data_IF_601475843027
#
_entry.id   IF_601475843027
#
_cell.length_a   1.000
_cell.length_b   1.000
_cell.length_c   1.000
_cell.angle_alpha   90.00
_cell.angle_beta   90.00
_cell.angle_gamma   90.00
#
_symmetry.space_group_name_H-M   'P 1'
#
loop_
_entity.id
_entity.type
_entity.pdbx_description
1 polymer ?
#
# COMPACT_ATOMS: atom_id res chain seq x y z
N UNK A 1 -15.46 -37.99 -50.29
CA UNK A 1 -16.57 -38.80 -51.30
C UNK A 1 -16.84 -40.07 -51.06
N UNK A 2 -18.07 -40.61 -51.30
CA UNK A 2 -18.12 -42.22 -50.33
C UNK A 2 -17.83 -42.82 -51.70
N UNK A 3 -16.81 -44.36 -51.25
CA UNK A 3 -16.00 -45.02 -52.29
C UNK A 3 -17.24 -46.19 -52.23
N UNK A 4 -18.37 -46.24 -52.96
CA UNK A 4 -19.49 -47.15 -53.19
C UNK A 4 -18.71 -48.68 -53.10
N UNK A 5 -17.41 -48.88 -54.39
CA UNK A 5 -16.80 -50.47 -55.00
C UNK A 5 -15.84 -50.89 -53.34
N UNK A 6 -15.72 -50.25 -52.34
CA UNK A 6 -15.46 -50.20 -51.08
C UNK A 6 -16.50 -50.55 -50.49
N UNK A 7 -17.28 -50.24 -50.02
CA UNK A 7 -18.73 -50.30 -49.55
C UNK A 7 -19.58 -51.95 -49.89
N UNK A 8 -19.20 -52.12 -51.44
CA UNK A 8 -19.96 -53.57 -51.93
C UNK A 8 -18.64 -54.76 -51.17
N UNK A 9 -17.61 -54.16 -52.03
CA UNK A 9 -16.93 -55.39 -51.20
C UNK A 9 -16.89 -55.56 -49.60
N UNK A 10 -16.94 -54.66 -48.71
CA UNK A 10 -16.77 -55.01 -47.36
C UNK A 10 -18.51 -55.80 -46.94
N UNK A 11 -19.90 -54.94 -47.37
CA UNK A 11 -20.53 -56.14 -47.06
C UNK A 11 -20.78 -57.06 -47.62
N UNK A 12 -20.02 -57.69 -48.79
CA UNK A 12 -20.14 -58.93 -49.21
C UNK A 12 -19.17 -59.83 -48.43
N UNK A 13 -18.06 -59.01 -48.02
CA UNK A 13 -17.24 -59.94 -47.08
C UNK A 13 -17.61 -60.59 -45.38
N UNK A 14 -18.63 -59.21 -44.86
CA UNK A 14 -18.46 -59.07 -43.46
C UNK A 14 -20.29 -59.66 -43.14
N UNK A 15 -21.11 -59.52 -44.34
CA UNK A 15 -22.63 -60.21 -44.27
C UNK A 15 -22.89 -61.15 -45.61
N UNK A 16 -22.10 -61.69 -46.40
CA UNK A 16 -22.26 -62.40 -47.55
C UNK A 16 -23.30 -61.90 -48.77
N UNK A 17 -23.49 -60.85 -48.70
CA UNK A 17 -24.70 -60.09 -49.33
C UNK A 17 -23.87 -59.71 -50.38
N UNK A 18 -24.34 -59.73 -51.81
CA UNK A 18 -23.64 -59.01 -52.93
C UNK A 18 -24.73 -57.91 -53.38
N UNK A 19 -24.15 -56.50 -52.93
CA UNK A 19 -24.99 -55.27 -53.45
C UNK A 19 -24.47 -54.84 -55.05
N UNK A 20 -25.70 -54.77 -55.90
CA UNK A 20 -26.01 -54.23 -56.72
C UNK A 20 -25.34 -52.97 -57.03
N UNK A 21 -25.44 -52.15 -58.22
CA UNK A 21 -25.09 -50.66 -58.58
C UNK A 21 -26.13 -50.15 -58.38
N UNK A 22 -27.51 -50.31 -58.37
CA UNK A 22 -28.65 -50.24 -58.56
C UNK A 22 -29.31 -49.86 -57.25
N UNK A 23 -28.85 -50.85 -55.94
CA UNK A 23 -29.21 -51.51 -55.05
C UNK A 23 -30.05 -50.45 -53.86
N UNK A 24 -31.22 -49.93 -53.53
CA UNK A 24 -31.40 -48.89 -52.72
C UNK A 24 -31.00 -48.64 -51.84
N UNK A 25 -29.94 -49.80 -51.18
CA UNK A 25 -29.16 -49.30 -49.61
C UNK A 25 -28.43 -48.58 -49.93
N UNK A 26 -27.62 -48.64 -51.15
CA UNK A 26 -26.50 -47.64 -51.46
C UNK A 26 -27.27 -46.23 -51.77
N UNK A 27 -27.74 -46.21 -52.31
CA UNK A 27 -29.30 -44.50 -52.35
C UNK A 27 -29.05 -44.14 -51.14
N UNK A 28 -29.35 -44.93 -50.17
CA UNK A 28 -29.49 -44.57 -48.97
C UNK A 28 -28.19 -43.96 -47.81
N UNK A 29 -27.29 -44.75 -48.34
CA UNK A 29 -25.58 -44.55 -47.65
C UNK A 29 -25.65 -43.01 -48.85
N UNK A 30 -26.13 -42.64 -50.02
CA UNK A 30 -25.68 -41.13 -50.01
C UNK A 30 -26.46 -40.72 -49.59
N UNK A 31 -27.74 -40.65 -49.37
CA UNK A 31 -28.53 -39.76 -48.73
C UNK A 31 -28.62 -39.23 -47.19
N UNK A 32 -27.46 -40.09 -46.81
CA UNK A 32 -27.24 -40.19 -44.90
C UNK A 32 -25.42 -39.01 -45.29
N UNK A 33 -24.65 -39.71 -46.42
CA UNK A 33 -23.17 -38.78 -46.96
C UNK A 33 -23.76 -37.67 -46.79
N UNK A 34 -25.26 -36.83 -47.71
CA UNK A 34 -25.55 -35.86 -48.21
C UNK A 34 -25.49 -34.93 -46.83
N UNK A 35 -26.89 -35.71 -45.96
CA UNK A 35 -27.44 -34.68 -44.69
C UNK A 35 -26.27 -34.51 -43.89
N UNK A 36 -25.21 -35.44 -43.64
CA UNK A 36 -24.13 -35.96 -42.48
C UNK A 36 -23.11 -34.36 -42.77
N UNK A 37 -22.86 -34.51 -44.47
CA UNK A 37 -22.00 -33.49 -44.91
C UNK A 37 -22.53 -31.99 -44.05
N UNK A 38 -23.60 -32.00 -44.89
CA UNK A 38 -24.52 -30.46 -44.35
C UNK A 38 -24.53 -30.17 -42.95
N UNK A 39 -24.70 -30.79 -41.88
CA UNK A 39 -24.83 -30.95 -40.43
C UNK A 39 -23.15 -30.42 -40.03
N UNK A 40 -22.48 -31.21 -40.84
CA UNK A 40 -20.69 -30.75 -40.34
C UNK A 40 -20.68 -29.13 -41.35
N UNK A 41 -20.71 -29.17 -41.99
CA UNK A 41 -20.81 -27.78 -42.50
C UNK A 41 -21.69 -26.93 -41.93
N UNK A 42 -22.77 -27.05 -41.22
CA UNK A 42 -23.53 -25.94 -40.70
C UNK A 42 -22.78 -25.51 -38.86
N UNK A 43 -22.24 -27.17 -37.98
CA UNK A 43 -21.89 -26.85 -37.22
C UNK A 43 -20.28 -26.39 -37.29
N UNK A 44 -19.49 -26.22 -38.81
CA UNK A 44 -18.47 -25.83 -38.73
C UNK A 44 -18.81 -24.53 -39.00
N UNK A 45 -19.74 -23.36 -39.60
CA UNK A 45 -20.01 -22.09 -39.75
C UNK A 45 -20.05 -21.39 -38.15
N UNK A 46 -20.69 -22.42 -37.48
CA UNK A 46 -21.70 -21.78 -36.05
C UNK A 46 -19.76 -21.82 -35.46
N UNK A 47 -19.28 -23.05 -35.26
CA UNK A 47 -17.83 -22.85 -34.36
C UNK A 47 -17.06 -21.84 -35.17
N UNK A 48 -17.23 -21.28 -36.24
CA UNK A 48 -16.53 -19.88 -36.80
C UNK A 48 -17.00 -19.02 -35.82
N UNK A 49 -18.32 -18.85 -36.35
CA UNK A 49 -19.18 -17.56 -36.07
C UNK A 49 -18.90 -17.34 -34.03
N UNK A 50 -18.51 -18.40 -33.25
CA UNK A 50 -18.93 -18.82 -31.61
C UNK A 50 -17.25 -18.13 -31.50
N UNK A 51 -16.04 -18.41 -32.22
CA UNK A 51 -15.08 -18.40 -32.46
C UNK A 51 -14.75 -16.77 -32.23
N UNK A 52 -15.29 -16.21 -33.44
CA UNK A 52 -14.86 -15.01 -33.96
C UNK A 52 -15.55 -14.24 -32.79
N UNK A 53 -16.83 -14.85 -31.94
CA UNK A 53 -17.36 -13.57 -31.24
C UNK A 53 -16.48 -13.89 -30.12
N UNK A 54 -15.91 -15.11 -29.67
CA UNK A 54 -15.16 -15.27 -28.48
C UNK A 54 -14.24 -14.54 -28.46
N UNK A 55 -13.33 -14.52 -30.01
CA UNK A 55 -12.18 -13.41 -29.80
C UNK A 55 -12.62 -11.78 -29.72
N UNK A 56 -13.52 -11.24 -30.15
CA UNK A 56 -13.56 -9.87 -30.07
C UNK A 56 -14.16 -9.39 -28.59
N UNK A 57 -15.06 -10.41 -27.48
CA UNK A 57 -15.12 -10.62 -25.93
C UNK A 57 -14.22 -10.73 -25.54
N UNK A 58 -12.81 -11.41 -25.63
CA UNK A 58 -11.89 -11.77 -24.98
C UNK A 58 -10.60 -10.03 -24.89
N UNK A 59 -10.88 -9.62 -26.65
CA UNK A 59 -10.43 -8.20 -26.62
C UNK A 59 -10.84 -7.36 -25.91
N UNK A 60 -12.27 -6.87 -26.01
CA UNK A 60 -12.93 -6.49 -25.16
C UNK A 60 -12.47 -6.32 -23.36
N UNK A 61 -12.70 -7.49 -23.00
CA UNK A 61 -12.37 -7.85 -21.47
C UNK A 61 -11.15 -7.59 -21.25
N UNK A 62 -9.89 -7.77 -22.27
CA UNK A 62 -8.52 -7.50 -21.84
C UNK A 62 -8.76 -5.78 -21.62
N UNK A 63 -9.29 -5.12 -22.78
CA UNK A 63 -9.04 -3.46 -22.49
C UNK A 63 -9.81 -3.48 -21.37
N UNK A 64 -11.29 -3.73 -21.14
CA UNK A 64 -12.06 -3.28 -19.74
C UNK A 64 -11.01 -3.58 -18.12
N UNK A 65 -10.26 -4.77 -18.55
CA UNK A 65 -9.13 -5.21 -17.25
C UNK A 65 -8.00 -4.18 -17.68
N UNK A 66 -7.17 -3.69 -18.68
CA UNK A 66 -6.67 -2.42 -18.33
C UNK A 66 -7.22 -1.36 -17.93
N UNK A 67 -8.30 -0.63 -18.40
CA UNK A 67 -9.13 0.68 -17.78
C UNK A 67 -9.73 0.08 -16.16
N UNK A 68 -9.78 -0.58 -15.90
CA UNK A 68 -9.79 -1.12 -14.30
C UNK A 68 -8.74 -1.08 -14.05
N UNK A 69 -7.80 -1.73 -13.87
CA UNK A 69 -6.57 -1.60 -13.99
C UNK A 69 -5.52 0.07 -13.32
N UNK A 70 -5.79 0.36 -14.59
CA UNK A 70 -5.23 1.93 -14.64
C UNK A 70 -6.21 2.79 -13.51
N UNK A 71 -7.58 2.53 -13.29
CA UNK A 71 -8.21 3.77 -12.25
C UNK A 71 -7.78 3.13 -11.03
N UNK A 72 -7.66 1.51 -10.88
CA UNK A 72 -7.44 1.18 -9.01
C UNK A 72 -5.70 1.53 -9.23
N UNK A 73 -4.78 2.01 -10.34
CA UNK A 73 -3.35 2.58 -10.33
C UNK A 73 -3.63 3.89 -9.76
N UNK A 74 -4.39 4.77 -10.26
CA UNK A 74 -4.70 6.07 -10.10
C UNK A 74 -5.08 6.56 -8.68
N UNK A 75 -6.51 5.92 -8.62
CA UNK A 75 -7.42 5.81 -6.83
C UNK A 75 -6.52 5.62 -5.85
N UNK A 76 -5.39 4.96 -6.20
CA UNK A 76 -4.59 4.22 -4.76
C UNK A 76 -3.35 5.02 -5.16
N UNK A 77 -2.75 5.32 -6.04
CA UNK A 77 -1.61 6.75 -6.05
C UNK A 77 -2.43 8.34 -5.40
N UNK A 78 -3.60 8.53 -5.41
CA UNK A 78 -4.57 9.45 -4.93
C UNK A 78 -4.41 9.35 -3.80
N UNK A 79 -5.21 8.11 -3.31
CA UNK A 79 -4.75 8.30 -1.50
C UNK A 79 -3.78 8.04 -1.32
N UNK A 80 -2.62 7.48 -1.50
CA UNK A 80 -0.77 7.87 -0.94
C UNK A 80 -0.84 8.63 -0.92
N UNK A 81 -1.15 9.82 -1.96
CA UNK A 81 -0.51 10.88 -1.85
C UNK A 81 -1.14 11.83 -0.72
N UNK A 82 -2.16 11.16 -0.64
CA UNK A 82 -3.37 12.65 0.11
C UNK A 82 -2.76 11.98 1.89
N UNK A 83 -2.69 10.66 1.98
CA UNK A 83 -2.08 9.88 3.36
C UNK A 83 -0.36 10.70 3.65
N UNK A 84 0.24 10.79 2.94
CA UNK A 84 1.49 11.39 2.66
C UNK A 84 1.44 12.78 3.35
N UNK A 85 0.99 13.56 2.43
CA UNK A 85 0.60 15.04 2.35
C UNK A 85 0.03 15.00 3.84
N UNK A 86 -1.20 14.15 4.97
CA UNK A 86 -1.67 14.54 5.93
C UNK A 86 -0.09 14.12 7.11
N UNK A 87 0.18 13.08 6.99
CA UNK A 87 1.40 12.68 7.72
C UNK A 87 2.48 13.40 7.67
N UNK A 88 2.89 14.36 6.68
CA UNK A 88 3.82 15.54 6.43
C UNK A 88 3.30 16.20 7.22
N UNK A 89 1.70 16.78 7.41
CA UNK A 89 1.17 18.02 7.74
C UNK A 89 1.18 17.78 9.60
N UNK A 90 1.18 16.76 10.03
CA UNK A 90 0.91 16.24 10.92
C UNK A 90 2.29 16.58 11.66
N UNK A 91 3.19 15.41 11.19
CA UNK A 91 4.88 15.95 11.50
C UNK A 91 5.23 17.07 11.50
N UNK A 92 4.77 18.08 11.13
CA UNK A 92 5.18 19.57 10.67
C UNK A 92 4.66 20.27 11.79
N UNK A 93 3.37 19.80 12.53
CA UNK A 93 2.81 19.91 13.44
C UNK A 93 3.19 19.85 15.10
N UNK A 94 3.80 18.46 14.52
CA UNK A 94 4.53 17.55 16.36
C UNK A 94 5.82 18.80 16.37
N UNK A 95 6.23 18.50 15.02
CA UNK A 95 7.74 19.62 15.22
C UNK A 95 7.58 21.14 15.49
N UNK A 96 6.30 21.99 15.10
CA UNK A 96 6.22 23.03 15.62
C UNK A 96 5.67 23.03 16.60
N UNK A 97 5.41 22.16 17.65
CA UNK A 97 4.67 21.81 18.79
C UNK A 97 5.93 21.85 19.94
N UNK A 98 6.49 21.23 19.61
CA UNK A 98 8.20 20.50 19.98
C UNK A 98 8.93 21.79 20.38
N UNK A 99 8.94 22.16 18.89
CA UNK A 99 9.64 23.41 19.05
C UNK A 99 8.81 24.63 19.96
N UNK A 100 8.20 25.04 19.77
CA UNK A 100 7.26 25.86 20.65
C UNK A 100 7.71 25.72 22.37
N UNK A 101 7.76 24.38 22.49
CA UNK A 101 7.72 23.60 24.11
C UNK A 101 9.00 24.07 24.32
N UNK A 102 10.27 23.66 23.51
CA UNK A 102 11.78 24.02 24.14
C UNK A 102 12.06 25.52 23.96
N UNK A 103 11.48 26.56 23.17
CA UNK A 103 11.69 27.76 23.39
C UNK A 103 10.93 28.37 24.82
N UNK A 104 10.06 27.45 25.05
CA UNK A 104 9.13 28.24 26.36
C UNK A 104 10.15 27.35 27.61
N UNK A 105 10.42 26.66 26.78
CA UNK A 105 11.52 26.17 28.67
C UNK A 105 12.75 26.49 28.33
N UNK A 106 13.86 27.15 27.41
CA UNK A 106 14.88 27.82 27.48
C UNK A 106 14.41 29.15 27.38
N UNK A 107 13.29 30.20 27.51
CA UNK A 107 13.01 31.36 28.00
C UNK A 107 12.12 31.05 29.70
N UNK A 108 12.31 29.62 30.06
CA UNK A 108 12.12 29.65 31.75
C UNK A 108 13.52 29.52 31.98
N UNK A 109 14.25 28.64 31.80
CA UNK A 109 15.79 28.43 32.29
C UNK A 109 16.09 29.70 32.16
N UNK A 110 16.18 30.81 30.59
CA UNK A 110 16.72 32.07 30.81
C UNK A 110 16.49 32.69 32.05
N UNK A 111 14.76 32.62 32.46
CA UNK A 111 14.51 33.48 33.55
C UNK A 111 14.98 32.91 35.01
N UNK A 112 14.92 31.92 35.22
CA UNK A 112 15.26 30.91 36.49
C UNK A 112 17.01 31.48 36.46
N UNK A 113 17.46 31.31 35.53
CA UNK A 113 19.17 31.97 35.80
C UNK A 113 19.10 33.29 36.07
N UNK A 114 18.19 34.12 35.13
CA UNK A 114 18.66 35.75 35.69
C UNK A 114 18.04 35.80 37.30
N UNK A 115 17.09 35.19 37.77
CA UNK A 115 16.35 35.51 39.28
C UNK A 115 17.51 34.63 39.82
N UNK A 116 17.84 33.60 39.56
CA UNK A 116 18.83 32.77 40.48
C UNK A 116 20.07 33.41 40.14
N UNK A 117 20.83 34.21 39.41
CA UNK A 117 22.02 35.34 39.96
C UNK A 117 21.30 37.01 40.17
N UNK A 118 20.39 36.94 40.19
CA UNK A 118 19.99 37.69 41.15
C UNK A 118 20.02 37.90 42.83
N UNK A 119 19.29 36.68 42.77
CA UNK A 119 19.13 35.79 44.16
C UNK A 119 20.93 35.50 44.79
N UNK A 120 21.77 35.00 44.28
CA UNK A 120 23.05 34.86 44.18
C UNK A 120 24.11 36.20 44.32
N UNK A 121 23.23 37.32 43.81
CA UNK A 121 24.49 38.82 43.78
C UNK A 121 23.48 39.50 45.09
N UNK A 122 22.17 39.37 45.78
CA UNK A 122 21.38 39.92 46.85
C UNK A 122 21.99 38.98 48.16
N UNK A 123 22.13 37.51 47.77
CA UNK A 123 23.04 36.65 49.24
C UNK A 123 24.39 37.25 49.14
N UNK A 124 24.95 37.30 48.19
CA UNK A 124 26.89 37.53 48.39
C UNK A 124 26.75 38.71 49.11
N UNK A 125 25.50 40.08 48.89
CA UNK A 125 25.73 40.98 49.37
C UNK A 125 25.27 41.24 51.36
N UNK A 126 24.26 40.22 51.56
CA UNK A 126 23.50 39.83 52.45
C UNK A 126 24.90 39.38 53.38
N UNK A 127 25.81 37.91 52.77
CA UNK A 127 26.81 37.23 53.87
C UNK A 127 27.97 37.87 53.77
N UNK A 128 28.28 39.30 52.99
CA UNK A 128 29.55 40.12 53.20
C UNK A 128 28.60 41.06 54.50
N UNK A 129 27.88 41.41 54.52
CA UNK A 129 27.16 42.27 55.93
C UNK A 129 27.44 41.47 57.09
N UNK A 130 27.02 40.53 56.54
CA UNK A 130 26.88 39.37 58.21
C UNK A 130 28.21 38.96 58.30
N UNK A 131 29.58 38.88 57.51
CA UNK A 131 30.35 38.37 57.92
C UNK A 131 31.22 40.02 58.36
N UNK A 132 31.27 41.21 58.42
CA UNK A 132 32.01 42.10 58.50
C UNK A 132 30.67 42.20 59.82
N UNK A 133 29.55 42.16 60.29
CA UNK A 133 29.45 41.83 61.88
C UNK A 133 29.40 41.13 62.57
N UNK A 134 29.95 40.17 62.45
CA UNK A 134 30.70 39.20 62.65
C UNK A 134 31.49 39.48 63.44
N UNK A 135 32.89 40.12 62.35
CA UNK A 135 34.26 40.18 62.67
C UNK A 135 34.61 41.10 64.08
N UNK A 136 33.50 42.06 63.44
CA UNK A 136 33.44 43.37 64.76
C UNK A 136 33.06 42.57 66.08
N UNK A 137 32.20 42.14 66.15
CA UNK A 137 31.73 41.36 67.16
C UNK A 137 32.77 40.35 68.33
N UNK A 138 33.06 39.63 66.87
CA UNK A 138 34.34 38.70 67.55
C UNK A 138 35.95 40.00 68.06
N UNK A 139 35.62 40.91 67.26
CA UNK A 139 36.86 41.81 67.73
C UNK A 139 37.01 42.05 69.18
N UNK A 140 35.32 42.87 69.63
CA UNK A 140 34.48 43.35 70.61
C UNK A 140 35.47 41.68 72.10
N UNK A 141 34.45 41.18 71.32
CA UNK A 141 34.65 39.89 71.89
C UNK A 141 36.53 39.49 72.79
N UNK A 142 37.25 39.38 71.78
CA UNK A 142 38.74 39.61 72.04
C UNK A 142 39.11 40.49 73.02
N UNK A 143 38.59 41.49 72.61
CA UNK A 143 39.06 42.91 73.45
C UNK A 143 38.64 42.93 74.91
N UNK A 144 37.02 42.50 75.45
CA UNK A 144 36.41 41.99 76.21
C UNK A 144 37.18 41.35 77.61
N UNK A 145 37.92 40.22 76.79
CA UNK A 145 38.79 38.96 77.70
C UNK A 145 39.59 39.22 78.06
N UNK A 146 40.99 40.44 77.01
CA UNK A 146 42.15 41.36 77.31
C UNK A 146 41.47 41.98 78.68
N UNK A 147 40.90 42.46 78.59
CA UNK A 147 40.70 44.03 79.73
C UNK A 147 40.21 42.92 81.44
N UNK A 148 39.77 41.70 80.96
CA UNK A 148 39.52 40.74 81.79
C UNK A 148 40.49 39.96 82.41
N UNK A 149 41.55 40.29 81.82
CA UNK A 149 43.11 39.49 82.13
C UNK A 149 44.05 40.32 82.17
N UNK A 150 43.69 41.32 82.53
CA UNK A 150 44.68 42.41 82.89
C UNK A 150 43.87 43.17 83.77
N UNK A 151 43.45 42.76 84.93
CA UNK A 151 42.79 42.73 86.13
C UNK A 151 43.10 41.86 87.30
#
# INVERSE_FOLDING_TARGET
MIDFDEIRKEVAIRHNILLDKDDPILVTVTVNDIVLSRYVDVVSERYEAANRTLTVSLQQQVEQSKETAAKIITDASDYVSEQVRQAIVEAVNEAGNELKRQIGNAQAAGRDAVTGGHNAKTAKKSALIAATVAGTAALISIAAMIVVLLK
#
